data_IF_489929004760
#
_entry.id   IF_489929004760
#
_cell.length_a   1.000
_cell.length_b   1.000
_cell.length_c   1.000
_cell.angle_alpha   90.00
_cell.angle_beta   90.00
_cell.angle_gamma   90.00
#
_symmetry.space_group_name_H-M   'P 1'
#
loop_
_entity.id
_entity.type
_entity.pdbx_description
1 polymer ?
#
# COMPACT_ATOMS: atom_id res chain seq x y z
N UNK A 1 -27.32 8.18 -0.36
CA UNK A 1 -26.46 7.69 -0.75
C UNK A 1 -25.26 7.74 -1.10
N UNK A 2 -24.46 9.05 -1.39
CA UNK A 2 -23.12 9.23 -1.64
C UNK A 2 -22.25 9.03 -0.85
N UNK A 3 -22.32 9.04 0.72
CA UNK A 3 -21.46 8.41 1.90
C UNK A 3 -21.18 6.83 1.82
N UNK A 4 -22.31 6.33 1.37
CA UNK A 4 -22.12 4.78 1.00
C UNK A 4 -21.14 4.34 0.16
N UNK A 5 -20.84 4.94 -1.34
CA UNK A 5 -19.97 4.67 -2.45
C UNK A 5 -18.79 5.14 -1.70
N UNK A 6 -18.85 6.50 -1.24
CA UNK A 6 -17.16 6.92 -0.62
C UNK A 6 -16.67 5.77 -0.06
N UNK A 7 -17.31 5.36 1.16
CA UNK A 7 -16.96 4.14 1.71
C UNK A 7 -16.55 3.11 1.58
N UNK A 8 -17.22 2.64 0.06
CA UNK A 8 -16.74 1.09 -0.20
C UNK A 8 -15.52 1.70 -1.44
N UNK A 9 -15.32 3.03 -2.50
CA UNK A 9 -14.19 3.38 -2.59
C UNK A 9 -12.73 3.01 -1.92
N UNK A 10 -12.65 3.81 -0.67
CA UNK A 10 -11.81 3.56 0.24
C UNK A 10 -11.49 2.47 0.94
N UNK A 11 -12.42 1.53 0.74
CA UNK A 11 -12.09 0.26 1.29
C UNK A 11 -11.60 -0.66 0.19
N UNK A 12 -11.89 -0.43 -1.09
CA UNK A 12 -11.55 -1.04 -2.34
C UNK A 12 -10.24 -0.72 -2.35
N UNK A 13 -9.81 0.87 -2.60
CA UNK A 13 -8.65 1.04 -2.54
C UNK A 13 -7.31 1.01 -1.14
N UNK A 14 -8.11 0.35 -0.06
CA UNK A 14 -7.27 -0.17 1.11
C UNK A 14 -6.56 -1.82 0.56
N UNK A 15 -7.95 -2.65 0.15
CA UNK A 15 -7.63 -3.88 -0.31
C UNK A 15 -6.80 -3.24 -1.63
N UNK A 16 -6.63 -2.92 -2.27
CA UNK A 16 -5.55 -2.60 -3.49
C UNK A 16 -4.26 -2.70 -3.30
N UNK A 17 -4.62 -1.88 -2.09
CA UNK A 17 -2.86 -1.39 -1.68
C UNK A 17 -1.92 -2.59 -0.63
N UNK A 18 -3.04 -3.35 0.01
CA UNK A 18 -2.93 -4.96 0.89
C UNK A 18 -2.37 -5.83 -0.07
N UNK A 19 -2.56 -6.00 -1.32
CA UNK A 19 -2.46 -6.92 -2.43
C UNK A 19 -1.29 -6.43 -3.06
N UNK A 20 -0.92 -4.76 -3.16
CA UNK A 20 0.33 -4.72 -3.41
C UNK A 20 1.78 -4.42 -2.63
N UNK A 21 1.25 -4.58 -1.43
CA UNK A 21 2.26 -4.83 -0.01
C UNK A 21 2.13 -6.42 0.11
N UNK A 22 1.46 -7.62 -0.07
CA UNK A 22 1.58 -8.72 -0.10
C UNK A 22 2.39 -9.16 -1.20
N UNK A 23 2.56 -8.74 -2.11
CA UNK A 23 2.89 -9.17 -3.36
C UNK A 23 4.54 -8.72 -3.65
N UNK A 24 4.95 -6.89 -3.11
CA UNK A 24 6.09 -7.03 -2.68
C UNK A 24 6.68 -8.15 -1.66
N UNK A 25 6.51 -8.64 -0.54
CA UNK A 25 6.49 -9.44 0.34
C UNK A 25 7.22 -10.27 -0.28
N UNK A 26 5.88 -10.90 -1.02
CA UNK A 26 6.64 -12.48 -1.76
C UNK A 26 7.41 -12.51 -2.50
N UNK A 27 7.86 -11.30 -4.01
CA UNK A 27 9.12 -10.85 -4.19
C UNK A 27 9.99 -10.88 -3.85
N UNK A 28 10.22 -9.80 -2.08
CA UNK A 28 11.56 -9.55 -1.95
C UNK A 28 12.02 -10.77 -1.30
N UNK A 29 10.83 -11.34 -0.43
CA UNK A 29 11.48 -12.09 0.37
C UNK A 29 11.95 -13.45 -0.06
N UNK A 30 11.32 -14.11 -1.57
CA UNK A 30 11.20 -14.69 -2.43
C UNK A 30 12.68 -14.44 -2.88
N UNK A 31 12.74 -13.60 -3.73
CA UNK A 31 14.14 -12.95 -4.29
C UNK A 31 15.39 -13.12 -3.17
N UNK A 32 14.81 -13.00 -2.13
CA UNK A 32 16.06 -12.81 -0.84
C UNK A 32 16.51 -14.42 -0.73
N UNK A 33 15.50 -14.95 -0.73
CA UNK A 33 16.19 -17.01 -0.56
C UNK A 33 16.27 -17.25 -1.69
N UNK A 34 15.84 -17.00 -2.75
CA UNK A 34 16.60 -18.06 -4.30
C UNK A 34 18.12 -17.54 -4.21
N UNK A 35 18.41 -16.06 -4.16
CA UNK A 35 19.73 -15.61 -4.69
C UNK A 35 20.39 -15.51 -2.97
N UNK A 36 19.93 -16.36 -1.60
CA UNK A 36 21.13 -16.53 -0.48
C UNK A 36 22.28 -17.26 -0.67
N UNK A 37 23.16 -16.98 -0.84
CA UNK A 37 24.83 -17.45 -1.48
C UNK A 37 25.36 -17.47 -2.46
N UNK A 38 24.33 -16.88 -3.47
CA UNK A 38 25.04 -16.61 -5.22
C UNK A 38 25.64 -14.96 -4.98
N UNK A 39 24.15 -14.11 -4.59
CA UNK A 39 24.53 -12.06 -4.09
C UNK A 39 24.86 -11.98 -3.09
N UNK A 40 26.21 -10.74 -3.28
CA UNK A 40 26.42 -10.46 -2.50
C UNK A 40 25.46 -9.20 -1.70
N UNK A 41 25.67 -9.29 -0.43
CA UNK A 41 24.53 -7.62 -0.02
C UNK A 41 24.57 -6.97 0.00
N UNK A 42 25.50 -6.53 -0.68
CA UNK A 42 25.26 -4.98 -1.89
C UNK A 42 24.59 -5.04 -2.60
N UNK A 43 24.36 -5.96 -3.75
CA UNK A 43 24.18 -6.28 -4.84
C UNK A 43 22.01 -6.93 -4.08
N UNK A 44 21.71 -7.56 -3.53
CA UNK A 44 21.02 -7.89 -3.00
C UNK A 44 20.16 -6.98 -2.10
N UNK A 45 20.44 -6.32 -1.27
CA UNK A 45 19.55 -5.57 -0.60
C UNK A 45 19.43 -4.60 -1.38
N UNK A 46 19.67 -4.03 -2.23
CA UNK A 46 18.86 -2.87 -3.32
C UNK A 46 17.76 -3.70 -4.15
N UNK A 47 18.13 -4.80 -4.46
CA UNK A 47 17.12 -5.90 -5.51
C UNK A 47 15.83 -5.57 -4.72
N UNK A 48 15.99 -6.55 -3.53
CA UNK A 48 15.24 -6.24 -2.39
C UNK A 48 14.06 -5.67 -2.19
N UNK A 49 14.83 -3.84 -2.56
CA UNK A 49 14.34 -3.11 -1.65
C UNK A 49 13.50 -2.80 -3.22
N UNK A 50 13.68 -2.64 -4.28
CA UNK A 50 13.44 -2.52 -5.58
C UNK A 50 12.25 -3.13 -5.96
N UNK A 51 11.93 -4.70 -5.45
CA UNK A 51 11.21 -5.74 -6.00
C UNK A 51 10.10 -5.08 -4.32
N UNK A 52 10.25 -4.83 -4.00
CA UNK A 52 9.36 -4.42 -3.09
C UNK A 52 8.69 -3.28 -2.96
N UNK A 53 9.43 -2.16 -3.99
CA UNK A 53 8.93 -1.08 -3.77
C UNK A 53 7.86 -0.87 -5.05
N UNK A 54 8.17 -1.67 -6.46
CA UNK A 54 7.35 -1.21 -7.05
C UNK A 54 5.98 -1.86 -7.09
N UNK A 55 5.65 -3.44 -6.38
CA UNK A 55 4.26 -3.43 -6.31
C UNK A 55 3.52 -2.34 -5.31
N UNK A 56 3.95 -2.41 -4.48
CA UNK A 56 3.95 -1.17 -3.23
C UNK A 56 3.45 0.07 -3.73
N UNK A 57 4.47 0.73 -4.94
CA UNK A 57 4.09 1.95 -5.35
C UNK A 57 2.92 2.09 -6.15
N UNK A 58 3.23 1.15 -7.14
CA UNK A 58 2.08 0.43 -8.35
C UNK A 58 0.66 0.87 -7.51
N UNK A 59 0.46 0.05 -6.31
CA UNK A 59 -0.93 -0.25 -6.07
C UNK A 59 -1.34 0.76 -5.06
N UNK A 60 -0.46 1.60 -4.59
CA UNK A 60 -0.13 3.11 -3.89
C UNK A 60 -1.04 4.26 -4.77
N UNK A 61 -0.54 4.11 -5.84
CA UNK A 61 -0.76 4.93 -7.13
C UNK A 61 -2.23 4.32 -7.12
N UNK A 62 -2.57 3.05 -7.59
CA UNK A 62 -3.82 2.89 -7.97
C UNK A 62 -5.18 3.37 -6.79
N UNK A 63 -4.59 3.45 -5.32
CA UNK A 63 -5.19 3.11 -4.50
C UNK A 63 -5.79 5.14 -4.48
N UNK A 64 -4.40 5.52 -5.08
CA UNK A 64 -4.75 7.32 -5.34
C UNK A 64 -5.66 7.84 -6.05
N UNK A 65 -5.76 6.91 -7.44
CA UNK A 65 -6.42 7.15 -8.70
C UNK A 65 -8.15 7.03 -8.15
N UNK A 66 -8.54 5.99 -7.32
CA UNK A 66 -9.49 5.46 -6.81
C UNK A 66 -10.40 6.12 -5.79
N UNK A 67 -9.47 6.65 -4.31
CA UNK A 67 -9.78 7.56 -3.75
C UNK A 67 -9.55 9.11 -3.86
N UNK A 68 -8.77 9.23 -4.47
CA UNK A 68 -8.42 10.92 -4.32
C UNK A 68 -7.51 11.65 -3.18
N UNK A 69 -7.21 12.61 -3.68
CA UNK A 69 -6.32 13.50 -2.60
C UNK A 69 -6.61 13.49 -1.20
N UNK A 70 -7.93 13.56 -0.45
CA UNK A 70 -8.19 13.34 0.80
C UNK A 70 -8.23 11.69 1.40
N UNK A 71 -7.58 11.17 1.07
CA UNK A 71 -7.34 9.73 0.91
C UNK A 71 -5.36 9.26 1.55
N UNK A 72 -4.69 10.14 1.72
CA UNK A 72 -3.30 10.52 1.45
C UNK A 72 -2.50 9.16 2.71
N UNK A 73 -3.02 9.16 3.59
CA UNK A 73 -3.21 8.32 4.81
C UNK A 73 -4.23 7.60 5.27
N UNK A 74 -4.28 6.16 5.61
CA UNK A 74 -5.25 5.49 5.85
C UNK A 74 -5.66 6.05 7.29
N UNK A 75 -5.11 6.77 8.44
CA UNK A 75 -5.37 7.83 9.72
C UNK A 75 -6.41 8.71 9.05
N UNK A 76 -6.33 9.41 8.25
CA UNK A 76 -7.24 10.98 7.80
C UNK A 76 -8.45 10.72 7.91
N UNK A 77 -8.47 9.59 7.92
CA UNK A 77 -10.52 9.07 7.38
C UNK A 77 -10.78 8.82 9.31
N UNK A 78 -10.21 8.38 10.20
CA UNK A 78 -10.38 8.52 11.57
C UNK A 78 -10.94 9.94 11.97
N UNK A 79 -10.57 10.72 11.85
CA UNK A 79 -10.65 12.44 11.77
C UNK A 79 -11.64 12.50 11.54
N UNK A 80 -12.57 12.30 10.25
CA UNK A 80 -13.25 12.58 9.72
C UNK A 80 -14.82 12.04 10.35
N UNK A 81 -14.74 10.92 11.40
CA UNK A 81 -15.72 9.73 12.27
C UNK A 81 -15.44 10.28 13.95
N UNK A 82 -14.61 11.64 13.86
CA UNK A 82 -14.19 11.51 15.36
C UNK A 82 -14.62 12.95 16.00
N UNK A 83 -14.86 14.11 14.75
CA UNK A 83 -15.81 14.94 14.95
C UNK A 83 -17.08 14.75 15.73
N UNK A 84 -17.16 14.47 16.75
CA UNK A 84 -17.92 15.22 17.79
C UNK A 84 -18.90 16.26 17.24
N UNK A 85 -20.02 16.51 17.50
CA UNK A 85 -20.78 17.94 17.22
C UNK A 85 -20.21 18.84 18.50
N UNK A 86 -19.70 19.94 18.14
CA UNK A 86 -19.39 21.18 19.50
C UNK A 86 -20.74 21.38 19.58
N UNK A 87 -21.12 21.26 20.84
CA UNK A 87 -21.97 22.38 21.82
C UNK A 87 -21.46 23.38 21.85
#
# INVERSE_FOLDING_TARGET
>A
MLMNEFNMREKFGLIIHWIGFVLGLTLSGGAALALRGFATVFVLVPLVMILFLIPNTLTWGIRRMIVGGNGFFPWQVLKKNGELPKT
#
